data_IF_845335341288
#
_entry.id   IF_845335341288
#
_cell.length_a   1.000
_cell.length_b   1.000
_cell.length_c   1.000
_cell.angle_alpha   90.00
_cell.angle_beta   90.00
_cell.angle_gamma   90.00
#
_symmetry.space_group_name_H-M   'P 1'
#
loop_
_entity.id
_entity.type
_entity.pdbx_description
1 polymer ?
#
# COMPACT_ATOMS: atom_id res chain seq x y z
N UNK A 1 7.77 32.14 -0.08
CA UNK A 1 6.65 31.41 -0.17
C UNK A 1 7.53 30.27 -0.62
N UNK A 2 7.80 29.54 0.09
CA UNK A 2 8.61 27.66 0.08
C UNK A 2 7.40 26.85 -1.45
N UNK A 3 7.95 26.67 -2.22
CA UNK A 3 6.57 25.94 -2.91
C UNK A 3 6.95 24.51 -2.41
N UNK A 4 6.35 23.84 -1.55
CA UNK A 4 6.37 22.79 -0.70
C UNK A 4 6.20 21.52 -1.99
N UNK A 5 7.23 21.31 -1.93
CA UNK A 5 7.31 19.94 -3.37
C UNK A 5 6.63 18.94 -3.04
N UNK A 6 5.41 19.40 -4.10
CA UNK A 6 4.31 18.78 -3.78
C UNK A 6 4.72 16.98 -4.48
N UNK A 7 3.93 16.10 -3.28
CA UNK A 7 4.83 14.50 -3.35
C UNK A 7 3.89 14.13 -4.83
N UNK A 8 5.03 13.52 -5.93
CA UNK A 8 4.21 13.18 -6.95
C UNK A 8 3.50 11.30 -6.76
N UNK A 9 2.20 10.87 -6.61
CA UNK A 9 1.77 10.51 -6.27
C UNK A 9 1.73 9.29 -7.21
N UNK A 10 1.94 9.56 -8.49
CA UNK A 10 2.62 8.62 -9.49
C UNK A 10 3.74 7.99 -9.20
N UNK A 11 4.87 8.70 -8.93
CA UNK A 11 5.72 8.30 -8.67
C UNK A 11 6.21 7.30 -7.44
N UNK A 12 5.79 7.20 -6.61
CA UNK A 12 4.89 6.57 -5.20
C UNK A 12 4.69 5.15 -5.94
N UNK A 13 3.49 5.39 -6.34
CA UNK A 13 2.99 4.25 -6.69
C UNK A 13 4.22 3.31 -7.60
N UNK A 14 4.53 4.22 -8.15
CA UNK A 14 5.56 2.92 -9.19
C UNK A 14 7.01 2.80 -8.65
N UNK A 15 7.78 3.40 -7.70
CA UNK A 15 8.33 3.01 -6.93
C UNK A 15 7.66 1.45 -6.28
N UNK A 16 6.84 1.74 -5.20
CA UNK A 16 5.80 0.66 -4.67
C UNK A 16 6.26 -0.87 -5.38
N UNK A 17 5.22 -0.37 -6.07
CA UNK A 17 4.77 -1.43 -7.08
C UNK A 17 5.88 -2.27 -8.06
N UNK A 18 7.42 -1.42 -8.08
CA UNK A 18 8.13 -2.30 -8.88
C UNK A 18 9.36 -2.93 -7.66
N UNK A 19 9.31 -2.51 -6.25
CA UNK A 19 9.82 -2.99 -5.35
C UNK A 19 9.08 -4.18 -4.68
N UNK A 20 7.62 -3.67 -4.62
CA UNK A 20 6.77 -5.56 -4.29
C UNK A 20 6.75 -6.23 -5.36
N UNK A 21 6.70 -5.75 -6.78
CA UNK A 21 6.79 -7.27 -7.41
C UNK A 21 8.12 -7.27 -7.78
N UNK A 22 9.50 -6.97 -7.27
CA UNK A 22 10.60 -7.33 -7.79
C UNK A 22 10.87 -8.75 -6.23
N UNK A 23 10.57 -7.97 -5.42
CA UNK A 23 10.93 -9.02 -4.14
C UNK A 23 9.66 -10.19 -4.36
N UNK A 24 8.41 -10.17 -4.76
CA UNK A 24 7.74 -11.41 -4.95
C UNK A 24 8.35 -12.43 -5.92
N UNK A 25 9.37 -11.89 -6.99
CA UNK A 25 9.83 -12.60 -8.26
C UNK A 25 10.72 -13.30 -7.45
N UNK A 26 11.74 -12.79 -6.47
CA UNK A 26 12.95 -13.03 -5.79
C UNK A 26 11.88 -14.10 -5.03
N UNK A 27 11.45 -13.80 -4.36
CA UNK A 27 10.68 -14.89 -2.96
C UNK A 27 10.29 -16.46 -4.13
N UNK A 28 9.54 -16.06 -5.19
CA UNK A 28 9.25 -17.50 -5.88
C UNK A 28 10.59 -18.04 -6.59
N UNK A 29 11.72 -17.20 -7.16
CA UNK A 29 12.73 -17.89 -7.48
C UNK A 29 13.47 -18.64 -6.38
N UNK A 30 13.51 -18.35 -5.06
CA UNK A 30 14.00 -18.63 -4.06
C UNK A 30 13.39 -20.04 -3.92
N UNK A 31 12.33 -19.74 -3.99
CA UNK A 31 11.31 -21.18 -3.57
C UNK A 31 11.32 -22.81 -4.34
N UNK A 32 12.05 -22.04 -5.86
CA UNK A 32 12.32 -23.07 -6.97
C UNK A 32 10.78 -22.69 -7.81
N UNK A 33 9.86 -21.54 -7.83
CA UNK A 33 9.05 -21.32 -8.67
C UNK A 33 9.44 -20.45 -9.75
N UNK A 34 9.70 -21.18 -10.76
CA UNK A 34 9.83 -20.09 -12.02
C UNK A 34 8.79 -19.36 -12.91
N UNK A 35 7.20 -19.96 -12.82
CA UNK A 35 6.47 -19.26 -13.31
C UNK A 35 5.04 -18.96 -12.37
N UNK A 36 4.49 -17.77 -11.84
CA UNK A 36 3.59 -17.53 -11.41
C UNK A 36 2.33 -18.49 -11.50
N UNK A 37 1.85 -19.77 -10.76
CA UNK A 37 0.64 -20.15 -11.14
C UNK A 37 -0.78 -19.45 -11.30
N UNK A 38 -0.44 -18.57 -11.00
CA UNK A 38 -2.27 -17.32 -10.21
C UNK A 38 -1.84 -16.00 -11.93
N UNK A 39 -0.90 -16.40 -12.90
CA UNK A 39 -0.54 -15.57 -14.31
C UNK A 39 -0.95 -14.57 -14.37
N UNK A 40 -1.29 -13.63 -15.08
CA UNK A 40 -1.66 -11.66 -15.40
C UNK A 40 -2.62 -11.96 -14.25
N UNK A 41 -3.52 -12.27 -14.01
CA UNK A 41 -4.59 -11.74 -13.02
C UNK A 41 -3.84 -11.59 -11.24
N UNK A 42 -3.08 -12.25 -11.22
CA UNK A 42 -2.24 -11.68 -9.77
C UNK A 42 -1.66 -10.53 -10.22
N UNK A 43 -1.02 -10.22 -11.02
CA UNK A 43 -0.34 -8.73 -11.58
C UNK A 43 -1.48 -7.84 -11.30
N UNK A 44 -2.37 -8.00 -11.90
CA UNK A 44 -3.41 -6.83 -12.20
C UNK A 44 -4.31 -6.86 -10.28
N UNK A 45 -4.36 -7.82 -9.93
CA UNK A 45 -4.74 -7.57 -8.32
C UNK A 45 -4.20 -7.11 -7.46
N UNK A 46 -2.57 -7.18 -7.79
CA UNK A 46 -1.65 -6.20 -7.01
C UNK A 46 -1.57 -5.16 -7.07
N UNK A 47 -1.43 -4.83 -8.90
CA UNK A 47 -1.83 -3.65 -9.40
C UNK A 47 -2.68 -3.08 -7.92
N UNK A 48 -3.90 -3.09 -8.53
CA UNK A 48 -4.93 -2.49 -7.66
C UNK A 48 -5.00 -2.59 -6.46
N UNK A 49 -5.11 -3.06 -5.92
CA UNK A 49 -4.54 -3.43 -4.44
C UNK A 49 -3.83 -2.62 -3.70
N UNK A 50 -2.72 -2.26 -4.34
CA UNK A 50 -1.86 -1.05 -4.14
C UNK A 50 -1.98 0.31 -4.64
N UNK A 51 -2.71 0.58 -5.47
CA UNK A 51 -3.18 1.64 -5.98
C UNK A 51 -4.27 1.90 -4.63
N UNK A 52 -4.98 0.91 -4.52
CA UNK A 52 -6.29 1.66 -3.30
C UNK A 52 -5.04 1.80 -1.63
N UNK A 53 -3.85 0.86 -1.55
CA UNK A 53 -3.11 1.54 -0.23
C UNK A 53 -2.41 2.70 -0.95
N UNK A 54 -2.18 3.00 -1.81
CA UNK A 54 -1.31 4.97 -2.44
C UNK A 54 -2.66 5.46 -2.50
N UNK A 55 -3.61 5.23 -2.97
CA UNK A 55 -4.83 6.75 -2.49
C UNK A 55 -5.27 6.58 -1.24
N UNK A 56 -5.27 5.32 -0.53
CA UNK A 56 -5.84 5.57 1.20
C UNK A 56 -4.17 6.77 1.76
N UNK A 57 -3.20 6.40 1.40
CA UNK A 57 -1.83 6.87 1.97
C UNK A 57 -2.06 8.71 1.89
N UNK A 58 -2.37 9.07 0.46
CA UNK A 58 -2.84 10.66 0.04
C UNK A 58 -3.72 10.95 0.41
N UNK A 59 -4.95 10.04 0.98
CA UNK A 59 -6.09 10.74 1.68
C UNK A 59 -5.55 11.07 3.34
N UNK A 60 -4.59 10.24 3.56
CA UNK A 60 -4.50 10.53 4.69
C UNK A 60 -3.59 11.78 5.16
N UNK A 61 -3.12 11.79 4.23
CA UNK A 61 -1.89 12.64 4.07
C UNK A 61 -2.36 14.39 3.88
N UNK A 62 -3.66 14.05 3.24
CA UNK A 62 -4.56 15.10 2.76
C UNK A 62 -5.30 15.90 3.99
N UNK A 63 -6.32 14.75 4.32
CA UNK A 63 -6.68 15.11 5.71
C UNK A 63 -6.58 16.48 7.12
N UNK A 64 -7.17 17.33 7.37
CA UNK A 64 -6.79 18.23 8.34
C UNK A 64 -7.00 17.84 9.52
N UNK A 65 -6.47 16.35 9.99
CA UNK A 65 -6.71 15.99 11.70
C UNK A 65 -5.21 16.02 12.43
N UNK A 66 -5.71 17.01 12.96
CA UNK A 66 -4.35 17.11 14.17
C UNK A 66 -3.60 16.09 14.52
N UNK A 67 -4.40 15.23 15.30
CA UNK A 67 -3.85 13.90 15.81
C UNK A 67 -3.19 12.94 14.84
N UNK A 68 -2.06 12.81 14.62
CA UNK A 68 -1.32 11.96 13.82
C UNK A 68 -2.13 10.82 13.59
N UNK A 69 -2.32 10.25 15.02
CA UNK A 69 -2.79 8.34 14.76
C UNK A 69 -3.96 8.47 14.52
N UNK A 70 -4.68 9.40 14.46
CA UNK A 70 -6.52 9.11 14.36
C UNK A 70 -6.38 9.76 12.75
N UNK A 71 -5.81 10.77 12.59
CA UNK A 71 -5.89 10.78 10.43
C UNK A 71 -5.28 9.41 9.97
N UNK A 72 -4.01 8.41 10.76
CA UNK A 72 -4.40 7.29 9.93
C UNK A 72 -5.04 5.81 10.19
N UNK A 73 -5.68 6.03 10.96
CA UNK A 73 -6.57 5.23 11.44
C UNK A 73 -8.12 5.73 11.00
N UNK A 74 -8.36 6.53 10.47
CA UNK A 74 -9.72 7.29 9.42
C UNK A 74 -9.57 7.03 7.69
N UNK A 75 -8.01 7.10 7.71
CA UNK A 75 -7.58 6.49 6.41
C UNK A 75 -7.57 5.03 6.22
N UNK A 76 -7.13 4.00 6.93
CA UNK A 76 -7.33 3.30 7.12
C UNK A 76 -8.33 1.88 6.75
N UNK A 77 -9.14 2.37 7.84
CA UNK A 77 -10.93 1.67 8.01
C UNK A 77 -11.40 1.94 6.60
N UNK A 78 -11.60 2.67 5.88
CA UNK A 78 -12.05 3.04 4.63
C UNK A 78 -11.58 2.19 3.29
N UNK A 79 -10.02 2.32 3.65
CA UNK A 79 -8.87 1.49 2.85
C UNK A 79 -9.04 0.03 3.01
N UNK A 80 -8.94 -0.12 4.07
CA UNK A 80 -9.37 -1.61 4.06
C UNK A 80 -10.46 -1.81 4.01
N UNK A 81 -11.59 -1.80 4.40
CA UNK A 81 -12.91 -2.12 4.11
C UNK A 81 -13.08 -2.23 2.15
N UNK A 82 -12.29 -1.40 1.39
CA UNK A 82 -12.59 -1.57 -0.33
C UNK A 82 -11.71 -2.12 -0.75
N UNK A 83 -10.13 -2.34 -0.07
CA UNK A 83 -9.30 -4.09 -0.59
C UNK A 83 -10.22 -5.36 0.23
N UNK A 84 -11.04 -5.08 1.22
CA UNK A 84 -11.80 -6.47 0.80
C UNK A 84 -12.88 -6.53 0.32
N UNK A 85 -13.68 -5.15 -0.05
CA UNK A 85 -14.83 -5.29 -1.16
C UNK A 85 -13.93 -5.79 -2.94
N UNK A 86 -12.68 -5.12 -3.02
CA UNK A 86 -11.99 -5.63 -4.04
C UNK A 86 -11.95 -7.26 -4.30
N UNK A 87 -11.49 -7.97 -2.81
CA UNK A 87 -11.29 -9.75 -2.83
C UNK A 87 -12.54 -10.36 -3.06
N UNK A 88 -13.46 -9.44 -2.99
CA UNK A 88 -14.91 -10.20 -2.76
C UNK A 88 -15.22 -9.71 -3.91
N UNK A 89 -15.27 -8.97 -4.90
CA UNK A 89 -14.92 -8.84 -6.28
C UNK A 89 -14.46 -9.53 -6.83
N UNK A 90 -13.23 -10.30 -6.75
CA UNK A 90 -12.49 -11.24 -7.24
C UNK A 90 -13.13 -12.60 -7.30
N UNK A 91 -13.87 -12.60 -6.29
CA UNK A 91 -14.25 -14.23 -6.12
C UNK A 91 -15.26 -14.22 -6.75
N UNK A 92 -16.16 -13.49 -7.53
CA UNK A 92 -16.93 -13.10 -9.04
C UNK A 92 -16.20 -13.95 -9.67
N UNK A 93 -15.27 -13.92 -10.42
CA UNK A 93 -14.30 -14.34 -11.58
C UNK A 93 -14.01 -15.87 -11.37
N UNK A 94 -13.17 -16.16 -10.05
CA UNK A 94 -12.43 -17.46 -9.44
C UNK A 94 -12.78 -17.42 -7.84
N UNK A 95 -12.77 -18.85 -7.81
CA UNK A 95 -13.25 -19.27 -6.40
C UNK A 95 -11.98 -19.12 -5.28
N UNK A 96 -11.97 -17.97 -4.23
CA UNK A 96 -11.43 -17.02 -3.46
C UNK A 96 -10.45 -18.57 -2.72
N UNK A 97 -8.72 -18.16 -2.72
CA UNK A 97 -8.35 -19.87 -1.56
C UNK A 97 -9.19 -19.10 0.17
N UNK A 98 -8.57 -20.12 0.65
CA UNK A 98 -9.56 -20.04 1.77
C UNK A 98 -8.88 -18.88 3.22
N UNK A 99 -8.01 -18.41 2.82
CA UNK A 99 -7.20 -17.44 3.32
C UNK A 99 -6.60 -16.10 2.58
N UNK A 100 -8.36 -16.18 2.07
CA UNK A 100 -7.84 -14.91 0.95
C UNK A 100 -7.95 -13.85 1.63
N UNK A 101 -9.14 -13.09 2.61
CA UNK A 101 -8.99 -11.94 3.14
C UNK A 101 -8.16 -12.05 4.05
N UNK A 102 -7.46 -13.25 5.03
CA UNK A 102 -6.89 -13.23 6.13
C UNK A 102 -5.42 -12.58 5.66
N UNK A 103 -4.64 -12.94 4.35
CA UNK A 103 -3.37 -13.00 3.28
C UNK A 103 -3.88 -11.14 2.94
N UNK A 104 -5.01 -10.68 2.70
CA UNK A 104 -5.38 -9.33 2.40
C UNK A 104 -5.14 -8.54 3.62
N UNK A 105 -5.82 -8.92 4.22
CA UNK A 105 -5.32 -8.21 5.25
C UNK A 105 -4.52 -8.17 5.94
N UNK A 106 -3.44 -9.01 6.36
CA UNK A 106 -2.17 -9.00 6.63
C UNK A 106 -1.05 -8.10 6.03
N UNK A 107 -1.28 -8.37 4.65
CA UNK A 107 -0.46 -7.54 3.66
C UNK A 107 -0.68 -5.97 3.51
N UNK A 108 -1.93 -5.67 3.30
CA UNK A 108 -2.76 -4.37 3.53
C UNK A 108 -2.14 -3.71 4.56
N UNK A 109 -2.59 -4.25 5.70
CA UNK A 109 -2.05 -3.85 6.93
C UNK A 109 -0.48 -3.26 7.10
N UNK A 110 0.22 -4.02 7.11
CA UNK A 110 1.49 -4.13 6.75
C UNK A 110 2.19 -2.98 6.10
N UNK A 111 1.60 -3.07 4.80
CA UNK A 111 2.04 -2.23 3.86
C UNK A 111 1.94 -0.89 4.36
N UNK A 112 0.67 -0.24 5.08
CA UNK A 112 0.09 0.80 5.59
C UNK A 112 0.93 0.93 6.60
N UNK A 113 1.09 0.23 7.49
CA UNK A 113 2.02 0.65 8.84
C UNK A 113 3.53 1.06 8.48
N UNK A 114 3.99 0.19 6.74
CA UNK A 114 5.55 0.60 6.79
C UNK A 114 5.66 2.21 6.24
N UNK A 115 4.69 2.05 4.97
CA UNK A 115 4.00 3.35 4.66
C UNK A 115 4.05 4.64 5.77
N UNK A 116 3.49 4.18 6.80
CA UNK A 116 2.76 5.35 8.05
C UNK A 116 4.20 5.76 8.93
N UNK A 117 5.07 4.31 8.89
CA UNK A 117 6.55 4.75 9.73
C UNK A 117 7.15 5.71 8.59
N UNK A 118 7.34 5.41 7.54
CA UNK A 118 8.31 5.96 6.61
C UNK A 118 8.23 7.36 6.63
N UNK A 119 6.30 7.67 6.26
CA UNK A 119 6.34 9.07 6.34
C UNK A 119 6.42 9.94 7.59
N UNK A 120 6.22 9.21 9.04
CA UNK A 120 6.49 10.05 10.04
C UNK A 120 8.20 10.09 10.40
N UNK A 121 8.72 9.42 9.92
CA UNK A 121 10.49 9.81 10.08
C UNK A 121 10.65 10.47 9.15
N UNK A 122 10.10 10.44 7.73
CA UNK A 122 10.75 11.82 7.19
C UNK A 122 10.08 13.12 7.34
N UNK A 123 9.22 13.28 7.97
CA UNK A 123 8.58 14.43 8.77
C UNK A 123 9.04 14.62 10.19
N UNK A 124 9.57 13.89 10.91
CA UNK A 124 10.62 14.01 12.27
C UNK A 124 11.89 14.62 11.45
N UNK A 125 12.42 14.11 10.52
CA UNK A 125 13.86 14.19 10.20
C UNK A 125 13.90 15.82 9.30
N UNK A 126 12.74 16.17 9.04
CA UNK A 126 12.56 17.59 7.92
C UNK A 126 12.21 18.24 8.65
N UNK A 127 11.66 18.31 9.92
CA UNK A 127 11.69 19.28 11.22
C UNK A 127 12.32 19.57 11.75
N UNK A 128 14.08 18.22 12.04
CA UNK A 128 15.16 18.71 13.03
C UNK A 128 15.85 19.77 12.09
N UNK A 129 15.66 19.58 10.27
CA UNK A 129 16.48 20.30 9.76
C UNK A 129 16.22 21.60 9.70
N UNK A 130 15.05 21.83 9.54
CA UNK A 130 14.63 23.45 9.85
C UNK A 130 15.24 24.22 11.21
N UNK A 131 15.26 23.28 12.00
CA UNK A 131 15.89 24.10 13.12
C UNK A 131 17.33 24.00 13.28
N UNK A 132 18.05 23.74 12.49
CA UNK A 132 19.39 24.52 12.64
C UNK A 132 19.49 25.30 11.57
#
# INVERSE_FOLDING_TARGET
MSKQKRINWVSVYSIIYTVITLLNSVLYLCNGIYEDPSGNWHELDRAIILLIGVAAFELCTSLPIKPLILRYVVAYIPSQLLAFAYVWFTSLREPLAKTAYQDIWINFTGLFIVLSAANTIVGICKKKRERK
#
